data_IF_250492516704
#
_entry.id   IF_250492516704
#
_cell.length_a   1.000
_cell.length_b   1.000
_cell.length_c   1.000
_cell.angle_alpha   90.00
_cell.angle_beta   90.00
_cell.angle_gamma   90.00
#
_symmetry.space_group_name_H-M   'P 1'
#
loop_
_entity.id
_entity.type
_entity.pdbx_description
1 polymer ?
#
# COMPACT_ATOMS: atom_id res chain seq x y z
N UNK A 1 -1.70 -13.99 9.23
CA UNK A 1 -1.15 -12.82 9.73
C UNK A 1 -0.54 -12.15 8.40
N UNK A 2 -1.63 -11.68 7.56
CA UNK A 2 -0.93 -10.84 6.37
C UNK A 2 -1.05 -9.10 6.38
N UNK A 3 -0.09 -8.66 5.76
CA UNK A 3 -0.51 -7.42 5.80
C UNK A 3 -0.96 -6.77 4.04
N UNK A 4 -1.78 -5.77 4.61
CA UNK A 4 -1.83 -5.85 2.65
C UNK A 4 -1.77 -4.06 2.69
N UNK A 5 -1.83 -4.06 1.43
CA UNK A 5 -1.79 -2.85 0.74
C UNK A 5 -3.27 -2.60 0.08
N UNK A 6 -4.04 -1.70 0.32
CA UNK A 6 -5.48 -1.59 -0.35
C UNK A 6 -5.22 -0.06 -1.12
N UNK A 7 -6.03 -0.33 -2.24
CA UNK A 7 -6.70 0.49 -2.73
C UNK A 7 -7.76 1.05 -2.31
N UNK A 8 -8.00 2.51 -2.20
CA UNK A 8 -9.60 2.99 -1.59
C UNK A 8 -10.15 3.80 -2.63
N UNK A 9 -11.37 3.11 -2.92
CA UNK A 9 -12.70 3.93 -3.84
C UNK A 9 -12.36 5.81 -3.71
N UNK A 10 -12.43 6.74 -4.62
CA UNK A 10 -12.56 7.81 -4.16
C UNK A 10 -13.67 8.44 -3.89
N UNK A 11 -14.03 9.78 -2.84
CA UNK A 11 -15.25 10.44 -2.86
C UNK A 11 -15.24 10.00 -1.59
N UNK A 12 -16.50 10.64 -0.68
CA UNK A 12 -16.95 11.08 0.74
C UNK A 12 -17.09 9.61 1.57
N UNK A 13 -17.64 8.70 0.39
CA UNK A 13 -18.35 7.20 0.77
C UNK A 13 -17.17 6.36 0.53
N UNK A 14 -15.52 6.89 0.59
CA UNK A 14 -14.89 5.95 -0.08
C UNK A 14 -14.80 4.39 0.74
N UNK A 15 -14.67 3.28 -0.12
CA UNK A 15 -14.64 2.01 0.66
C UNK A 15 -13.25 1.68 -0.45
N UNK A 16 -13.24 0.28 0.28
CA UNK A 16 -11.73 -0.74 -0.17
C UNK A 16 -11.87 -1.09 -1.62
N UNK A 17 -11.43 -0.90 -2.34
CA UNK A 17 -11.46 -1.29 -4.02
C UNK A 17 -10.92 -2.55 -4.45
N UNK A 18 -9.83 -2.33 -3.75
CA UNK A 18 -8.98 -3.27 -4.21
C UNK A 18 -7.96 -4.05 -2.50
N UNK A 19 -7.40 -4.59 -2.81
CA UNK A 19 -6.30 -5.35 -1.79
C UNK A 19 -5.24 -6.34 -2.17
N UNK A 20 -4.44 -5.82 -2.38
CA UNK A 20 -2.67 -6.74 -2.61
C UNK A 20 -2.27 -7.04 -1.07
N UNK A 21 -2.01 -8.19 -1.41
CA UNK A 21 -0.65 -8.67 -0.53
C UNK A 21 0.32 -8.41 -0.49
N UNK A 22 0.90 -7.78 0.89
CA UNK A 22 2.27 -6.82 0.98
C UNK A 22 3.28 -7.72 1.95
N UNK A 23 4.55 -7.88 1.57
CA UNK A 23 5.57 -8.55 2.23
C UNK A 23 5.83 -7.49 3.68
N UNK A 24 5.17 -6.58 4.14
CA UNK A 24 5.53 -5.74 5.35
C UNK A 24 5.07 -7.01 6.65
N UNK A 25 6.39 -6.48 7.20
CA UNK A 25 6.40 -7.57 8.12
C UNK A 25 5.79 -6.25 9.69
N UNK A 26 5.20 -7.03 10.47
CA UNK A 26 4.57 -6.02 11.93
C UNK A 26 6.21 -5.85 12.87
N UNK A 27 5.72 -4.58 13.29
CA UNK A 27 5.16 -3.58 13.55
C UNK A 27 5.32 -2.75 12.58
N UNK A 28 4.53 -2.10 11.70
CA UNK A 28 4.08 -1.18 10.45
C UNK A 28 4.25 0.32 11.07
N UNK A 29 5.57 0.69 11.87
CA UNK A 29 5.98 1.85 12.32
C UNK A 29 6.34 3.04 11.67
N UNK A 30 5.36 4.18 11.32
CA UNK A 30 5.60 5.25 10.16
C UNK A 30 6.91 5.57 10.03
N UNK A 31 7.86 5.82 11.25
CA UNK A 31 9.17 6.42 10.94
C UNK A 31 10.41 5.30 10.44
N UNK A 32 9.84 4.18 10.69
CA UNK A 32 10.76 3.17 10.52
C UNK A 32 10.76 2.95 8.65
N UNK A 33 9.01 3.15 8.23
CA UNK A 33 9.11 2.82 6.90
C UNK A 33 9.28 3.81 5.93
N UNK A 34 9.80 5.15 6.64
CA UNK A 34 10.30 6.45 5.65
C UNK A 34 11.38 5.99 5.04
N UNK A 35 12.48 5.41 5.64
CA UNK A 35 13.41 4.72 4.76
C UNK A 35 13.91 2.96 4.49
N UNK A 36 12.13 2.13 4.83
CA UNK A 36 12.55 0.98 4.86
C UNK A 36 12.02 1.08 2.77
N UNK A 37 13.04 -0.17 2.76
CA UNK A 37 13.38 -0.76 0.92
C UNK A 37 12.27 -1.27 0.44
N UNK A 38 11.57 -2.14 1.19
CA UNK A 38 10.81 -2.65 0.73
C UNK A 38 9.25 -2.01 0.85
N UNK A 39 9.20 -1.12 1.96
CA UNK A 39 7.75 -0.27 1.48
C UNK A 39 8.19 0.90 0.34
N UNK A 40 9.32 1.50 0.28
CA UNK A 40 9.16 2.60 -0.75
C UNK A 40 9.19 1.48 -1.84
N UNK A 41 9.56 0.31 -2.27
CA UNK A 41 9.39 -0.59 -3.54
C UNK A 41 8.25 -0.94 -3.40
N UNK A 42 7.07 -0.94 -2.92
CA UNK A 42 5.83 -1.56 -2.58
C UNK A 42 4.79 0.05 -2.90
N UNK A 43 5.38 1.59 -2.14
CA UNK A 43 4.91 2.34 -2.91
C UNK A 43 4.59 3.01 -4.11
N UNK A 44 6.08 2.65 -4.89
CA UNK A 44 6.40 3.09 -6.14
C UNK A 44 5.62 2.00 -7.05
N UNK A 45 5.45 0.74 -6.68
CA UNK A 45 4.70 -0.40 -7.85
C UNK A 45 3.28 0.32 -7.54
N UNK A 46 2.62 1.14 -6.75
CA UNK A 46 1.17 1.34 -6.53
C UNK A 46 0.77 2.47 -7.32
N UNK A 47 2.07 3.52 -7.78
CA UNK A 47 2.14 4.39 -8.50
C UNK A 47 1.48 4.06 -10.34
N UNK A 48 1.97 2.62 -10.27
CA UNK A 48 2.32 2.60 -11.30
C UNK A 48 0.81 1.24 -12.34
N UNK A 49 0.22 1.18 -10.91
CA UNK A 49 -1.18 0.37 -11.10
C UNK A 49 -2.16 1.23 -11.43
N UNK A 50 -2.18 2.51 -11.25
CA UNK A 50 -3.10 3.90 -10.96
C UNK A 50 -2.58 4.22 -13.02
N UNK A 51 -1.81 4.23 -13.24
CA UNK A 51 -1.10 4.73 -14.98
C UNK A 51 -1.16 3.84 -16.02
N UNK A 52 -1.84 2.52 -15.81
CA UNK A 52 -2.06 1.73 -16.64
C UNK A 52 -3.73 1.43 -17.18
N UNK A 53 -4.37 2.89 -16.98
CA UNK A 53 -5.57 3.25 -17.45
C UNK A 53 -5.65 3.78 -18.64
#
# INVERSE_FOLDING_TARGET
>A
MTDRIVMMANGPSARISEALDGPLARPCRRNEFASDRTYLNCREAVRFVEAAE
#
